data_IF_763605809871
#
_entry.id   IF_763605809871
#
_cell.length_a   1.000
_cell.length_b   1.000
_cell.length_c   1.000
_cell.angle_alpha   90.00
_cell.angle_beta   90.00
_cell.angle_gamma   90.00
#
_symmetry.space_group_name_H-M   'P 1'
#
loop_
_entity.id
_entity.type
_entity.pdbx_description
1 polymer ?
#
# COMPACT_ATOMS: atom_id res chain seq x y z
N UNK A 1 -17.23 1.07 15.24
CA UNK A 1 -16.99 2.12 14.53
C UNK A 1 -15.30 2.91 14.06
N UNK A 2 -14.92 2.10 13.30
CA UNK A 2 -13.54 2.38 12.60
C UNK A 2 -13.28 3.92 12.08
N UNK A 3 -12.54 4.47 13.47
CA UNK A 3 -12.09 5.34 13.02
C UNK A 3 -11.26 6.00 12.12
N UNK A 4 -12.36 8.01 11.82
CA UNK A 4 -11.86 8.14 10.59
C UNK A 4 -10.37 8.42 10.40
N UNK A 5 -9.50 8.76 11.40
CA UNK A 5 -8.14 8.79 10.77
C UNK A 5 -7.54 7.12 10.27
N UNK A 6 -7.86 6.29 11.22
CA UNK A 6 -7.48 5.41 10.98
C UNK A 6 -8.25 4.76 9.40
N UNK A 7 -8.64 5.32 9.36
CA UNK A 7 -9.40 4.62 7.89
C UNK A 7 -8.64 5.36 6.74
N UNK A 8 -8.10 6.90 6.99
CA UNK A 8 -7.21 7.62 6.25
C UNK A 8 -6.11 7.21 6.25
N UNK A 9 -5.33 6.96 7.47
CA UNK A 9 -3.90 6.58 7.38
C UNK A 9 -3.50 5.10 6.95
N UNK A 10 -4.84 3.83 6.58
CA UNK A 10 -4.58 3.09 5.80
C UNK A 10 -4.89 3.49 4.17
N UNK A 11 -5.48 3.99 4.08
CA UNK A 11 -5.88 4.45 2.72
C UNK A 11 -4.38 5.41 1.93
N UNK A 12 -3.78 6.35 3.01
CA UNK A 12 -2.42 6.96 2.24
C UNK A 12 -1.25 5.83 2.42
N UNK A 13 -1.38 4.83 3.55
CA UNK A 13 -0.56 3.59 3.30
C UNK A 13 -1.23 2.92 1.72
N UNK A 14 -1.90 2.53 1.52
CA UNK A 14 -2.07 2.10 0.28
C UNK A 14 -1.84 2.77 -0.75
N UNK A 15 -1.72 4.12 -1.08
CA UNK A 15 -1.49 5.24 -1.88
C UNK A 15 0.08 4.97 -1.98
N UNK A 16 0.90 4.82 -0.87
CA UNK A 16 2.13 5.05 -1.00
C UNK A 16 2.91 3.62 -1.24
N UNK A 17 2.05 2.50 -1.39
CA UNK A 17 2.93 1.44 -1.91
C UNK A 17 2.55 1.31 -3.20
N UNK A 18 1.11 1.83 -3.72
CA UNK A 18 1.10 1.85 -5.00
C UNK A 18 2.25 2.61 -5.86
N UNK A 19 2.32 3.73 -5.34
CA UNK A 19 2.89 4.90 -5.65
C UNK A 19 4.65 4.42 -5.93
N UNK A 20 5.35 3.70 -4.88
CA UNK A 20 6.38 2.84 -4.42
C UNK A 20 6.29 1.83 -6.14
N UNK A 21 5.67 0.68 -6.19
CA UNK A 21 5.30 -0.15 -6.69
C UNK A 21 5.24 0.24 -8.26
N UNK A 22 4.44 1.74 -8.63
CA UNK A 22 4.73 2.14 -9.73
C UNK A 22 5.93 3.10 -10.51
N UNK A 23 6.64 3.91 -9.28
CA UNK A 23 7.99 4.47 -10.00
C UNK A 23 9.16 2.76 -9.93
N UNK A 24 8.98 1.92 -9.28
CA UNK A 24 9.60 0.48 -9.87
C UNK A 24 9.15 0.20 -11.50
N UNK A 25 8.19 0.44 -11.69
CA UNK A 25 7.59 0.10 -13.03
C UNK A 25 7.37 -1.49 -12.86
N UNK A 26 6.58 -2.21 -11.61
CA UNK A 26 6.26 -3.53 -11.35
C UNK A 26 5.22 -4.14 -11.41
N UNK A 27 4.23 -4.97 -11.47
CA UNK A 27 2.93 -5.62 -11.28
C UNK A 27 2.98 -6.16 -9.87
N UNK A 28 2.00 -6.07 -9.07
CA UNK A 28 1.61 -6.91 -8.37
C UNK A 28 1.98 -8.16 -7.73
N UNK A 29 2.09 -9.29 -9.18
CA UNK A 29 2.66 -10.45 -9.43
C UNK A 29 4.26 -10.15 -9.35
N UNK A 30 4.88 -9.54 -9.88
CA UNK A 30 6.56 -9.61 -9.98
C UNK A 30 7.06 -8.76 -8.25
N UNK A 31 6.41 -8.08 -7.80
CA UNK A 31 6.51 -8.14 -6.22
C UNK A 31 6.62 -9.05 -5.58
N UNK A 32 5.25 -10.37 -5.49
CA UNK A 32 4.97 -11.19 -5.07
C UNK A 32 6.43 -12.29 -5.20
N UNK A 33 6.34 -12.45 -6.18
CA UNK A 33 7.68 -13.64 -6.87
C UNK A 33 8.62 -12.78 -6.26
N UNK A 34 9.24 -11.50 -6.74
CA UNK A 34 11.18 -11.34 -6.64
C UNK A 34 10.96 -11.28 -4.47
N UNK A 35 10.01 -10.86 -3.88
CA UNK A 35 10.08 -10.89 -2.50
C UNK A 35 10.70 -12.19 -1.82
N UNK A 36 9.26 -13.49 -2.60
CA UNK A 36 9.62 -14.38 -2.33
C UNK A 36 11.21 -15.64 -2.49
N UNK A 37 11.81 -15.06 -3.78
CA UNK A 37 13.10 -15.24 -4.18
C UNK A 37 13.95 -15.11 -3.57
N UNK A 38 13.60 -13.76 -3.29
CA UNK A 38 14.92 -12.88 -2.73
C UNK A 38 15.11 -12.92 -0.85
N UNK A 39 13.73 -13.24 -0.29
CA UNK A 39 13.66 -13.36 1.03
C UNK A 39 13.30 -14.54 1.24
N UNK A 40 12.67 -15.28 0.69
CA UNK A 40 12.07 -16.67 1.67
C UNK A 40 10.64 -16.35 1.51
N UNK A 41 9.81 -15.21 1.57
CA UNK A 41 8.96 -14.21 2.24
C UNK A 41 7.77 -14.14 1.25
N UNK A 42 6.87 -15.68 1.68
CA UNK A 42 5.29 -15.77 1.11
C UNK A 42 4.35 -14.59 0.71
N UNK A 43 4.30 -13.16 0.00
CA UNK A 43 4.06 -12.18 0.26
C UNK A 43 2.63 -12.26 -0.81
N UNK A 44 1.70 -10.95 -0.19
CA UNK A 44 0.62 -10.52 -0.94
C UNK A 44 0.32 -8.94 -0.95
N UNK A 45 0.86 -8.91 -1.99
CA UNK A 45 0.86 -7.28 -2.55
C UNK A 45 -0.30 -6.63 -2.32
N UNK A 46 -1.37 -7.52 -3.34
CA UNK A 46 -2.30 -7.39 -3.59
C UNK A 46 -3.63 -7.21 -2.75
N UNK A 47 -3.60 -7.99 -1.64
CA UNK A 47 -4.26 -7.61 -0.45
C UNK A 47 -3.86 -6.32 0.14
N UNK A 48 -2.60 -6.06 0.54
CA UNK A 48 -1.98 -5.19 0.84
C UNK A 48 -2.48 -3.85 0.32
N UNK A 49 -2.27 -3.70 -1.08
CA UNK A 49 -2.94 -2.41 -1.63
C UNK A 49 -4.32 -2.10 -1.01
N UNK A 50 -4.95 -3.11 -1.17
CA UNK A 50 -6.24 -3.20 -0.66
C UNK A 50 -6.96 -2.96 0.75
N UNK A 51 -6.14 -3.43 2.13
CA UNK A 51 -6.39 -3.14 3.62
C UNK A 51 -5.51 -2.76 3.99
N UNK A 52 -4.37 -2.25 3.51
CA UNK A 52 -3.45 -1.28 4.09
C UNK A 52 -2.79 -1.64 5.37
N UNK A 53 -2.88 -3.32 5.83
CA UNK A 53 -2.63 -3.21 7.25
C UNK A 53 -1.44 -4.70 6.76
N UNK A 54 -0.42 -4.48 7.53
CA UNK A 54 0.62 -5.54 7.65
C UNK A 54 1.68 -5.55 8.71
N UNK A 55 2.39 -6.62 9.09
CA UNK A 55 3.60 -6.38 10.31
C UNK A 55 4.74 -5.18 9.90
N UNK A 56 5.21 -5.01 10.80
CA UNK A 56 6.41 -4.07 11.32
C UNK A 56 7.47 -4.87 10.10
N UNK A 57 7.67 -6.29 10.31
CA UNK A 57 8.66 -7.22 9.76
C UNK A 57 8.44 -6.96 7.64
N UNK A 58 7.16 -6.69 7.72
CA UNK A 58 6.64 -7.05 6.56
C UNK A 58 6.82 -5.23 5.53
N UNK A 59 6.69 -4.01 6.59
CA UNK A 59 7.07 -2.99 6.52
C UNK A 59 8.10 -3.15 5.87
N UNK A 60 9.67 -3.37 7.18
CA UNK A 60 11.01 -3.31 6.66
C UNK A 60 11.04 -4.13 5.03
N UNK A 61 10.68 -5.53 5.17
CA UNK A 61 10.55 -6.15 3.65
C UNK A 61 10.30 -5.08 2.67
N UNK A 62 9.16 -4.58 2.60
CA UNK A 62 8.95 -3.58 1.77
C UNK A 62 10.07 -2.50 1.30
N UNK A 63 10.66 -1.56 2.70
CA UNK A 63 11.29 -0.67 2.70
C UNK A 63 12.73 -1.35 1.85
N UNK A 64 13.24 -2.67 2.33
CA UNK A 64 14.61 -3.07 1.57
C UNK A 64 14.16 -2.94 0.00
N UNK A 65 13.26 -3.98 -0.40
CA UNK A 65 12.77 -3.82 -1.46
C UNK A 65 12.55 -2.89 -2.86
N UNK A 66 11.73 -1.72 -2.08
CA UNK A 66 11.71 -0.41 -2.75
C UNK A 66 13.02 0.67 -2.56
N UNK A 67 13.58 0.13 -1.76
CA UNK A 67 14.95 1.07 -1.31
C UNK A 67 14.61 2.79 -0.77
N UNK A 68 13.67 2.23 -0.17
CA UNK A 68 13.25 3.25 0.72
C UNK A 68 13.60 3.20 2.31
N UNK A 69 14.07 4.02 3.07
CA UNK A 69 14.15 3.94 4.62
C UNK A 69 12.62 3.80 4.97
N UNK A 70 12.05 3.58 6.32
CA UNK A 70 11.56 3.07 7.25
C UNK A 70 10.65 4.77 7.21
N UNK A 71 11.59 5.37 8.14
CA UNK A 71 11.05 6.99 8.08
C UNK A 71 10.99 7.38 7.05
N UNK A 72 11.47 7.35 5.78
CA UNK A 72 10.62 8.20 4.51
C UNK A 72 9.32 7.60 4.09
N UNK A 73 9.19 6.50 4.40
CA UNK A 73 8.22 5.26 4.03
C UNK A 73 7.43 6.76 4.45
N UNK A 74 7.36 6.38 6.27
CA UNK A 74 6.21 6.86 6.91
C UNK A 74 6.42 8.65 6.76
N UNK A 75 7.01 9.60 6.07
CA UNK A 75 6.77 10.91 5.68
C UNK A 75 6.00 10.87 4.49
N UNK A 76 6.37 10.22 3.64
CA UNK A 76 5.19 10.13 2.28
C UNK A 76 4.06 9.35 2.94
N UNK A 77 3.46 8.69 3.83
CA UNK A 77 2.15 8.38 4.35
C UNK A 77 1.65 9.84 5.26
N UNK A 78 2.35 10.46 5.52
CA UNK A 78 2.00 11.54 6.19
C UNK A 78 1.95 12.84 5.35
N UNK A 79 2.47 12.85 4.29
CA UNK A 79 2.48 14.03 3.18
C UNK A 79 1.43 13.39 2.12
N UNK A 80 0.38 12.16 2.26
CA UNK A 80 -0.49 12.31 1.46
C UNK A 80 -1.72 12.92 1.42
N UNK A 81 -2.46 13.35 0.36
CA UNK A 81 -3.08 14.86 0.41
C UNK A 81 -4.63 14.21 0.64
N UNK A 82 -5.60 14.97 1.34
CA UNK A 82 -7.01 14.89 1.72
C UNK A 82 -7.95 14.53 0.61
N UNK A 83 -7.55 15.40 -0.76
CA UNK A 83 -8.08 14.67 -2.04
C UNK A 83 -7.62 13.77 -2.42
N UNK A 84 -6.77 12.89 -2.34
CA UNK A 84 -6.02 11.81 -2.60
C UNK A 84 -6.70 10.61 -2.11
N UNK A 85 -6.79 10.69 -1.33
CA UNK A 85 -7.58 10.08 0.03
C UNK A 85 -9.38 10.13 -0.45
N UNK A 86 -9.74 11.14 -0.34
CA UNK A 86 -11.46 11.00 -1.34
C UNK A 86 -11.34 10.86 -2.23
N UNK A 87 -10.43 10.73 -3.25
CA UNK A 87 -10.85 10.08 -4.51
C UNK A 87 -10.44 8.77 -4.68
N UNK A 88 -9.45 8.05 -3.50
CA UNK A 88 -9.31 6.64 -3.76
C UNK A 88 -10.61 5.90 -3.23
N UNK A 89 -11.61 6.58 -1.91
CA UNK A 89 -12.52 6.30 -1.60
C UNK A 89 -13.82 6.01 -2.70
N UNK A 90 -13.98 7.29 -3.85
CA UNK A 90 -14.65 7.47 -4.65
C UNK A 90 -14.54 6.25 -5.40
N UNK A 91 -13.16 6.25 -5.55
CA UNK A 91 -13.33 5.29 -7.13
C UNK A 91 -13.69 3.82 -6.09
N UNK A 92 -13.32 3.31 -4.97
CA UNK A 92 -13.31 2.44 -4.47
C UNK A 92 -15.43 2.07 -4.21
N UNK A 93 -15.89 2.84 -3.98
CA UNK A 93 -17.73 2.83 -3.41
C UNK A 93 -18.26 2.36 -5.13
N UNK A 94 -17.63 3.45 -5.80
CA UNK A 94 -17.72 3.10 -7.37
C UNK A 94 -17.69 1.75 -8.04
N UNK A 95 -16.64 0.74 -7.83
CA UNK A 95 -16.63 -0.28 -7.83
C UNK A 95 -17.28 -1.04 -6.97
N UNK A 96 -17.81 -1.06 -5.69
CA UNK A 96 -18.51 -2.05 -5.13
C UNK A 96 -20.21 -1.86 -5.59
N UNK A 97 -20.66 -0.68 -5.94
CA UNK A 97 -21.87 -0.33 -6.91
C UNK A 97 -22.09 -1.17 -8.30
N UNK A 98 -21.30 -1.29 -9.32
CA UNK A 98 -20.98 -1.88 -10.05
C UNK A 98 -21.36 -3.92 -10.18
N UNK A 99 -20.58 -4.06 -8.79
CA UNK A 99 -20.70 -5.56 -8.69
C UNK A 99 -21.62 -6.22 -7.47
N UNK A 100 -22.81 -5.03 -8.06
CA UNK A 100 -23.92 -5.73 -6.75
C UNK A 100 -25.09 -5.27 -8.16
#
# INVERSE_FOLDING_TARGET
>A
MIDDKLLRFKISIILVLKELREQKKVSQADVNTDLLEKTGFAHNMGRNEVEGNFTMETLYIYCKYFNIEPIDFFRKVNGVSIEDIQKFQKHKENRTRKDA
#
